data_IF_300153474308
#
_entry.id   IF_300153474308
#
_cell.length_a   1.000
_cell.length_b   1.000
_cell.length_c   1.000
_cell.angle_alpha   90.00
_cell.angle_beta   90.00
_cell.angle_gamma   90.00
#
_symmetry.space_group_name_H-M   'P 1'
#
loop_
_entity.id
_entity.type
_entity.pdbx_description
1 polymer ?
#
# COMPACT_ATOMS: atom_id res chain seq x y z
N UNK A 1 -27.15 7.78 1.05
CA UNK A 1 -25.98 6.92 0.94
C UNK A 1 -26.49 5.83 2.05
N UNK A 2 -26.45 4.64 0.91
CA UNK A 2 -26.74 3.15 1.78
C UNK A 2 -25.46 2.49 2.45
N UNK A 3 -25.83 2.54 3.60
CA UNK A 3 -24.33 1.83 4.43
C UNK A 3 -23.98 0.37 3.95
N UNK A 4 -23.48 0.27 2.79
CA UNK A 4 -23.01 -1.56 2.52
C UNK A 4 -21.59 -1.32 2.57
N UNK A 5 -21.08 -2.42 3.27
CA UNK A 5 -19.62 -3.22 3.62
C UNK A 5 -18.46 -2.91 1.66
N UNK A 6 -17.69 -2.13 2.23
CA UNK A 6 -16.99 -2.11 1.00
C UNK A 6 -16.11 -2.67 0.81
N UNK A 7 -15.15 -3.55 -0.11
CA UNK A 7 -13.79 -3.72 -0.98
C UNK A 7 -13.06 -2.40 -1.37
N UNK A 8 -12.15 -2.08 -0.61
CA UNK A 8 -10.80 -1.26 -0.92
C UNK A 8 -10.03 -1.90 -1.43
N UNK A 9 -9.69 -1.47 -3.03
CA UNK A 9 -7.98 -2.15 -3.55
C UNK A 9 -6.94 -1.25 -3.02
N UNK A 10 -5.89 -1.84 -2.17
CA UNK A 10 -4.77 -0.56 -1.51
C UNK A 10 -3.68 -1.32 -2.96
N UNK A 11 -2.75 -0.51 -3.14
CA UNK A 11 -2.22 -0.95 -4.50
C UNK A 11 -1.07 -0.02 -4.10
N UNK A 12 0.31 -0.43 -3.54
CA UNK A 12 1.44 -0.09 -4.21
C UNK A 12 2.36 0.73 -5.73
N UNK A 13 2.65 1.83 -6.04
CA UNK A 13 2.90 2.27 -7.18
C UNK A 13 4.09 2.66 -7.04
N UNK A 14 5.49 2.82 -7.97
CA UNK A 14 6.63 3.17 -8.13
C UNK A 14 7.51 1.65 -7.21
N UNK A 15 8.52 2.06 -6.67
CA UNK A 15 9.43 1.48 -5.71
C UNK A 15 9.63 -0.21 -6.56
N UNK A 16 10.50 0.20 -7.14
CA UNK A 16 10.78 -1.31 -8.20
C UNK A 16 11.22 -2.77 -7.08
N UNK A 17 10.40 -3.46 -7.34
CA UNK A 17 10.81 -4.72 -6.74
C UNK A 17 10.25 -4.98 -5.02
N UNK A 18 9.44 -3.94 -4.49
CA UNK A 18 9.00 -4.31 -3.21
C UNK A 18 7.55 -4.36 -3.34
N UNK A 19 7.78 -5.03 -2.23
CA UNK A 19 6.55 -5.42 -1.40
C UNK A 19 6.11 -5.16 -0.12
N UNK A 20 4.60 -5.05 -0.03
CA UNK A 20 4.01 -4.47 1.17
C UNK A 20 3.32 -5.90 2.25
N UNK A 21 3.18 -5.77 3.55
CA UNK A 21 2.73 -6.90 4.12
C UNK A 21 1.45 -5.68 5.37
N UNK A 22 0.39 -6.35 5.07
CA UNK A 22 -0.33 -4.95 6.00
C UNK A 22 -0.85 -6.44 7.37
N UNK A 23 -0.33 -5.41 8.50
CA UNK A 23 -0.86 -6.21 9.63
C UNK A 23 -2.06 -6.23 9.99
N UNK A 24 -2.74 -7.49 10.45
CA UNK A 24 -3.84 -7.48 10.81
C UNK A 24 -4.76 -8.62 9.57
N UNK A 25 -4.42 -9.02 8.15
CA UNK A 25 -4.81 -9.56 7.18
C UNK A 25 -3.05 -10.85 7.04
N UNK A 26 -4.20 -11.99 7.04
CA UNK A 26 -3.39 -13.04 6.66
C UNK A 26 -3.44 -13.43 5.11
N UNK A 27 -2.40 -12.85 4.71
CA UNK A 27 -2.17 -12.97 3.23
C UNK A 27 -0.54 -12.65 3.40
N UNK A 28 -0.22 -13.26 1.57
CA UNK A 28 1.67 -13.13 1.77
C UNK A 28 1.87 -11.56 1.19
N UNK A 29 2.91 -11.55 1.69
CA UNK A 29 3.85 -10.11 0.95
C UNK A 29 3.06 -9.66 -0.11
N UNK A 30 2.85 -8.88 -0.92
CA UNK A 30 2.27 -8.55 -2.24
C UNK A 30 2.26 -6.85 -2.81
N UNK A 31 2.06 -6.50 -3.95
CA UNK A 31 1.97 -5.03 -4.03
C UNK A 31 0.83 -4.23 -3.84
N UNK A 32 -0.50 -5.54 -4.05
CA UNK A 32 -2.32 -5.37 -4.00
C UNK A 32 -2.44 -5.73 -2.74
N UNK A 33 -3.68 -5.17 -2.31
CA UNK A 33 -4.37 -5.83 -1.17
C UNK A 33 -6.01 -5.49 -1.22
N UNK A 34 -6.91 -6.68 -0.64
CA UNK A 34 -8.43 -6.10 -0.97
C UNK A 34 -8.70 -6.25 0.61
N UNK A 35 -9.20 -5.21 0.48
CA UNK A 35 -9.67 -4.73 2.40
C UNK A 35 -10.98 -4.19 2.26
N UNK A 36 -11.57 -5.44 3.30
CA UNK A 36 -12.90 -5.49 3.69
C UNK A 36 -12.82 -4.04 4.69
N UNK A 37 -14.26 -3.39 4.13
CA UNK A 37 -14.14 -1.81 5.71
C UNK A 37 -16.01 -1.95 5.43
N UNK A 38 -16.35 -1.79 6.69
CA UNK A 38 -17.45 -2.16 7.52
C UNK A 38 -18.17 -0.48 7.01
N UNK A 39 -19.47 -0.45 6.25
CA UNK A 39 -19.89 0.82 6.15
C UNK A 39 -19.70 2.17 7.24
N UNK A 40 -19.54 3.25 6.45
CA UNK A 40 -19.41 4.46 7.71
C UNK A 40 -18.31 4.28 8.99
N UNK A 41 -17.66 3.50 8.59
CA UNK A 41 -15.68 3.31 9.24
C UNK A 41 -14.78 3.43 8.73
N UNK A 42 -13.90 4.32 9.68
CA UNK A 42 -13.01 4.34 9.30
C UNK A 42 -11.93 3.41 9.55
N UNK A 43 -10.81 2.56 8.71
CA UNK A 43 -10.07 1.59 8.73
C UNK A 43 -8.43 1.74 8.83
N UNK A 44 -8.30 1.74 9.55
CA UNK A 44 -6.73 2.11 10.10
C UNK A 44 -5.89 1.21 9.20
N UNK A 45 -5.04 0.87 8.26
CA UNK A 45 -3.68 -0.22 7.82
C UNK A 45 -2.65 0.12 8.68
N UNK A 46 -1.69 -0.49 8.95
CA UNK A 46 -0.11 -0.56 9.18
C UNK A 46 0.31 -1.40 8.24
N UNK A 47 0.79 -0.83 7.11
CA UNK A 47 1.71 -1.51 6.04
C UNK A 47 3.20 -1.20 6.31
N UNK A 48 3.76 -2.62 6.21
CA UNK A 48 5.25 -2.74 6.06
C UNK A 48 5.43 -2.97 4.83
N UNK A 49 6.49 -2.19 4.34
CA UNK A 49 7.28 -2.14 3.00
C UNK A 49 8.43 -2.20 2.84
N UNK A 50 8.43 -3.54 2.13
CA UNK A 50 10.28 -3.79 1.81
C UNK A 50 10.69 -4.05 0.58
N UNK A 51 11.56 -3.22 0.30
CA UNK A 51 12.60 -3.43 -1.08
C UNK A 51 13.40 -4.24 -0.84
N UNK A 52 14.06 -4.76 -2.21
CA UNK A 52 15.07 -5.84 -2.28
C UNK A 52 16.48 -4.76 -2.31
N UNK A 53 17.20 -5.38 -1.72
CA UNK A 53 18.50 -4.34 -1.52
C UNK A 53 19.19 -4.38 -3.20
N UNK A 54 19.44 -4.98 -4.33
CA UNK A 54 19.33 -5.01 -5.32
C UNK A 54 19.08 -3.99 -6.15
N UNK A 55 17.50 -3.81 -5.63
CA UNK A 55 16.32 -2.68 -6.32
C UNK A 55 16.77 -1.10 -6.02
N UNK A 56 17.20 -0.94 -5.22
CA UNK A 56 17.41 0.24 -4.40
C UNK A 56 18.05 1.46 -5.37
N UNK A 57 16.94 2.02 -5.45
CA UNK A 57 17.54 3.03 -7.01
C UNK A 57 18.20 4.51 -5.74
N UNK A 58 18.74 4.43 -5.12
CA UNK A 58 18.88 5.73 -4.42
C UNK A 58 18.63 5.97 -2.78
N UNK A 59 18.91 6.60 -2.04
CA UNK A 59 19.28 6.66 -0.60
C UNK A 59 17.54 7.41 -0.32
N UNK A 60 16.70 7.86 -0.68
CA UNK A 60 15.48 8.14 -1.20
C UNK A 60 14.51 7.95 -2.06
N UNK A 61 13.57 7.52 -2.12
CA UNK A 61 12.81 7.07 -3.48
C UNK A 61 11.36 7.28 -2.88
N UNK A 62 10.30 7.68 -4.13
CA UNK A 62 9.23 7.96 -3.65
C UNK A 62 8.33 7.19 -4.40
N UNK A 63 7.51 6.97 -4.09
CA UNK A 63 6.48 6.08 -4.49
C UNK A 63 4.92 6.16 -3.70
N UNK A 64 4.01 5.33 -4.49
CA UNK A 64 2.45 5.71 -4.13
C UNK A 64 1.80 4.87 -3.51
N UNK A 65 0.71 4.94 -2.74
CA UNK A 65 0.04 3.93 -2.42
C UNK A 65 -1.53 4.39 -3.28
N UNK A 66 -2.15 3.40 -3.81
CA UNK A 66 -3.28 4.28 -5.29
C UNK A 66 -4.23 3.23 -4.31
N UNK A 67 -5.34 3.78 -3.51
CA UNK A 67 -6.66 3.40 -3.00
C UNK A 67 -7.90 3.70 -4.06
N UNK A 68 -8.36 2.24 -4.11
CA UNK A 68 -9.63 1.97 -5.30
C UNK A 68 -10.50 1.52 -4.72
N UNK A 69 -12.09 2.13 -4.61
CA UNK A 69 -13.33 1.48 -4.25
C UNK A 69 -13.69 0.49 -5.51
N UNK A 70 -13.89 -0.25 -5.30
CA UNK A 70 -14.38 -1.45 -6.70
C UNK A 70 -15.46 -1.25 -6.91
N UNK A 71 -16.60 -0.60 -5.86
CA UNK A 71 -18.08 -0.38 -6.23
C UNK A 71 -18.70 0.71 -7.10
N UNK A 72 -17.78 2.03 -6.47
CA UNK A 72 -18.37 3.63 -7.14
C UNK A 72 -17.34 3.70 -7.47
N UNK A 73 -16.08 3.18 -8.17
CA UNK A 73 -14.43 3.84 -9.00
C UNK A 73 -14.41 4.74 -8.50
N UNK A 74 -14.55 5.10 -7.53
CA UNK A 74 -13.74 5.94 -6.69
C UNK A 74 -11.88 5.71 -6.53
N UNK A 75 -11.36 6.65 -6.46
CA UNK A 75 -9.97 6.17 -6.28
C UNK A 75 -9.32 7.86 -5.36
N UNK A 76 -8.57 7.23 -4.83
CA UNK A 76 -7.36 8.37 -3.99
C UNK A 76 -6.29 7.62 -4.08
N UNK A 77 -5.09 9.02 -4.25
CA UNK A 77 -3.58 8.39 -3.62
C UNK A 77 -2.74 9.32 -2.35
N UNK A 78 -1.91 8.77 -2.01
CA UNK A 78 -1.16 8.62 -1.38
C UNK A 78 0.67 8.94 -1.54
N UNK A 79 1.10 9.73 -1.62
CA UNK A 79 2.83 9.79 -1.94
C UNK A 79 3.99 9.59 -0.67
N UNK A 80 4.70 8.63 -0.84
CA UNK A 80 5.51 8.16 0.44
C UNK A 80 6.73 8.23 -0.18
N UNK A 81 7.17 8.41 0.79
CA UNK A 81 8.86 8.60 1.09
C UNK A 81 9.70 7.10 1.36
N UNK A 82 10.31 6.13 0.78
CA UNK A 82 10.95 5.25 1.13
C UNK A 82 12.59 5.87 1.14
N UNK A 83 13.24 5.82 2.81
CA UNK A 83 14.37 5.69 2.99
C UNK A 83 14.89 4.94 3.02
N UNK A 84 15.92 4.36 1.82
CA UNK A 84 16.91 3.29 1.52
C UNK A 84 17.87 3.28 3.08
N UNK A 85 18.37 2.27 3.42
CA UNK A 85 19.93 2.35 4.46
C UNK A 85 20.42 2.79 3.90
N UNK A 86 21.45 3.53 4.67
CA UNK A 86 22.29 4.05 4.34
C UNK A 86 23.67 2.92 3.51
N UNK A 87 24.06 3.16 2.33
CA UNK A 87 25.18 1.61 1.84
C UNK A 87 26.51 1.92 2.57
N UNK A 88 26.66 1.98 3.50
CA UNK A 88 28.32 1.96 4.00
C UNK A 88 29.13 1.21 2.85
N UNK A 89 29.67 2.38 1.94
CA UNK A 89 30.72 1.36 0.77
C UNK A 89 31.58 1.37 1.83
#
# INVERSE_FOLDING_TARGET
MIPEPRTIVVTMQGLRGAEMSVVGIDLPADRSFAVAVEPDRLKMLKDFVRQPADRVGGATQTFKFRVEDKASCETDEYTATFNAPEIAR
#
